data_IF_396774792728
#
_entry.id   IF_396774792728
#
_cell.length_a   1.000
_cell.length_b   1.000
_cell.length_c   1.000
_cell.angle_alpha   90.00
_cell.angle_beta   90.00
_cell.angle_gamma   90.00
#
_symmetry.space_group_name_H-M   'P 1'
#
loop_
_entity.id
_entity.type
_entity.pdbx_description
1 polymer ?
#
# COMPACT_ATOMS: atom_id res chain seq x y z
N UNK A 1 -56.23 28.25 1.96
CA UNK A 1 -55.58 26.79 1.78
C UNK A 1 -54.14 27.47 1.75
N UNK A 2 -53.49 27.12 2.62
CA UNK A 2 -51.79 27.41 2.20
C UNK A 2 -50.84 26.58 2.06
N UNK A 3 -49.88 26.02 1.17
CA UNK A 3 -49.11 25.55 0.50
C UNK A 3 -47.85 25.61 1.32
N UNK A 4 -47.15 25.04 2.45
CA UNK A 4 -46.00 25.25 3.10
C UNK A 4 -45.29 24.11 2.35
N UNK A 5 -44.04 24.85 1.57
CA UNK A 5 -42.57 24.38 0.49
C UNK A 5 -41.59 24.13 1.83
N UNK A 6 -41.25 22.59 2.13
CA UNK A 6 -40.46 22.21 2.84
C UNK A 6 -39.27 22.34 1.91
N UNK A 7 -38.20 23.88 2.30
CA UNK A 7 -36.87 23.10 1.32
C UNK A 7 -35.86 22.07 2.54
N UNK A 8 -35.56 21.17 2.31
CA UNK A 8 -34.47 20.46 2.48
C UNK A 8 -32.96 20.39 2.34
N UNK A 9 -32.45 21.72 3.31
CA UNK A 9 -31.34 21.72 2.83
C UNK A 9 -30.60 20.25 3.12
N UNK A 10 -29.59 19.92 2.15
CA UNK A 10 -28.50 18.87 2.26
C UNK A 10 -27.42 19.59 2.50
N UNK A 11 -27.23 19.54 3.75
CA UNK A 11 -25.73 19.96 3.96
C UNK A 11 -24.37 18.74 3.41
N UNK A 12 -24.03 19.06 2.39
CA UNK A 12 -22.84 18.92 1.83
C UNK A 12 -21.66 18.84 2.87
N UNK A 13 -21.80 18.08 3.25
CA UNK A 13 -20.64 17.95 4.64
C UNK A 13 -19.23 17.91 3.75
N UNK A 14 -18.59 18.99 3.68
CA UNK A 14 -17.15 18.64 2.81
C UNK A 14 -16.39 17.82 3.34
N UNK A 15 -16.08 16.78 3.21
CA UNK A 15 -15.18 15.90 3.43
C UNK A 15 -13.95 16.73 3.44
N UNK A 16 -13.63 16.35 4.57
CA UNK A 16 -11.91 17.04 5.35
C UNK A 16 -10.97 16.58 4.54
N UNK A 17 -9.92 17.36 4.21
CA UNK A 17 -8.44 16.17 3.57
C UNK A 17 -8.16 15.57 4.33
N UNK A 18 -8.16 14.02 3.07
CA UNK A 18 -7.67 12.73 3.72
C UNK A 18 -6.11 12.58 4.83
N UNK A 19 -6.74 12.34 5.72
CA UNK A 19 -5.16 12.52 6.39
C UNK A 19 -3.96 11.27 6.45
N UNK A 20 -3.11 11.69 5.84
CA UNK A 20 -1.97 10.40 5.64
C UNK A 20 -1.46 10.35 6.94
N UNK A 21 -1.59 8.46 7.50
CA UNK A 21 -0.77 8.74 8.47
C UNK A 21 0.76 8.11 7.83
N UNK A 22 1.17 8.01 6.91
CA UNK A 22 3.00 7.87 6.80
C UNK A 22 2.78 7.94 4.95
N UNK A 23 3.81 8.11 4.99
CA UNK A 23 4.59 7.90 3.58
C UNK A 23 5.89 7.68 3.06
N UNK A 24 6.27 6.57 2.29
CA UNK A 24 7.68 6.64 1.75
C UNK A 24 7.34 6.35 0.46
N UNK A 25 9.00 6.78 0.32
CA UNK A 25 9.89 6.53 -1.14
C UNK A 25 10.77 5.31 -0.96
N UNK A 26 10.98 5.31 -2.32
CA UNK A 26 11.82 3.97 -2.26
C UNK A 26 12.48 4.28 -3.86
N UNK A 27 13.29 3.29 -4.59
CA UNK A 27 13.67 2.81 -5.49
C UNK A 27 13.87 1.60 -5.90
N UNK A 28 13.31 0.96 -7.26
CA UNK A 28 13.55 -0.09 -7.59
C UNK A 28 15.26 -0.55 -8.04
N UNK A 29 15.59 -1.67 -7.57
CA UNK A 29 17.39 -1.80 -8.10
C UNK A 29 17.51 -3.19 -8.68
N UNK A 30 17.08 -4.37 -8.36
CA UNK A 30 17.10 -5.09 -9.63
C UNK A 30 16.34 -5.29 -10.98
N UNK A 31 15.74 -4.71 -11.70
CA UNK A 31 14.84 -4.84 -12.58
C UNK A 31 14.69 -3.88 -13.85
N UNK A 32 14.30 -4.23 -14.86
CA UNK A 32 14.68 -3.46 -16.33
C UNK A 32 13.56 -2.81 -16.36
N UNK A 33 13.46 -1.00 -16.41
CA UNK A 33 14.42 -0.38 -16.16
C UNK A 33 14.99 -0.31 -14.92
N UNK A 34 16.00 -0.42 -14.23
CA UNK A 34 16.50 0.14 -12.94
C UNK A 34 16.16 1.39 -12.60
N UNK A 35 15.52 1.48 -11.15
CA UNK A 35 16.04 3.34 -10.56
C UNK A 35 14.36 4.01 -10.61
N UNK A 36 13.35 2.83 -10.97
CA UNK A 36 11.77 2.83 -10.51
C UNK A 36 11.78 3.79 -9.47
N UNK A 37 11.32 5.28 -9.14
CA UNK A 37 10.65 5.63 -7.90
C UNK A 37 9.35 4.68 -7.69
N UNK A 38 9.50 4.70 -6.41
CA UNK A 38 7.80 4.47 -5.79
C UNK A 38 7.14 5.10 -4.25
N UNK A 39 6.34 6.23 -4.60
CA UNK A 39 5.73 6.45 -4.05
C UNK A 39 4.66 5.64 -2.77
N UNK A 40 4.72 5.78 -1.83
CA UNK A 40 3.60 4.97 -1.18
C UNK A 40 2.79 5.77 0.29
N UNK A 41 1.62 6.23 0.12
CA UNK A 41 1.26 6.84 0.91
C UNK A 41 0.35 5.82 1.72
N UNK A 42 -0.01 5.81 2.92
CA UNK A 42 -0.69 5.11 4.22
C UNK A 42 -1.72 6.02 4.77
N UNK A 43 -3.19 6.10 4.75
CA UNK A 43 -4.05 6.53 4.83
C UNK A 43 -4.82 6.19 6.14
N UNK A 44 -4.17 4.76 5.77
CA UNK A 44 -4.74 4.02 7.50
C UNK A 44 -4.12 2.70 7.62
N UNK A 45 -3.51 2.78 8.88
CA UNK A 45 -3.30 1.49 9.26
C UNK A 45 -4.13 0.49 10.08
N UNK A 46 -4.14 -1.04 9.61
CA UNK A 46 -4.63 -1.52 9.90
C UNK A 46 -4.98 -2.71 11.01
N UNK A 47 -6.08 -3.04 11.83
CA UNK A 47 -6.22 -3.44 13.29
C UNK A 47 -6.56 -4.47 12.84
N UNK A 48 -5.43 -5.66 13.70
CA UNK A 48 -5.93 -7.34 13.70
C UNK A 48 -7.20 -7.95 12.66
N UNK A 49 -8.45 -6.96 12.94
CA UNK A 49 -9.32 -7.93 12.58
C UNK A 49 -9.74 -7.53 10.81
N UNK A 50 -9.03 -6.23 10.95
CA UNK A 50 -9.15 -5.70 9.24
C UNK A 50 -8.17 -6.29 8.52
N UNK A 51 -6.78 -6.30 9.08
CA UNK A 51 -6.30 -7.90 7.94
C UNK A 51 -6.16 -9.11 8.38
N UNK A 52 -7.01 -9.71 9.34
CA UNK A 52 -7.59 -10.91 8.81
C UNK A 52 -8.42 -11.01 8.06
N UNK A 53 -9.54 -10.36 7.43
CA UNK A 53 -10.51 -10.26 6.66
C UNK A 53 -9.75 -9.85 4.88
N UNK A 54 -8.61 -9.22 5.40
CA UNK A 54 -7.73 -9.25 3.81
C UNK A 54 -7.14 -10.95 3.28
N UNK A 55 -6.89 -11.32 4.44
CA UNK A 55 -5.72 -12.37 4.06
C UNK A 55 -6.80 -13.90 4.07
N UNK A 56 -8.05 -13.63 4.70
CA UNK A 56 -8.91 -14.73 4.25
C UNK A 56 -9.60 -14.64 2.99
N UNK A 57 -9.51 -13.31 2.59
CA UNK A 57 -10.33 -12.83 1.29
C UNK A 57 -9.38 -13.04 0.26
N UNK A 58 -7.58 -12.90 0.39
CA UNK A 58 -6.67 -13.58 -0.53
C UNK A 58 -6.43 -14.88 -0.22
N UNK A 59 -6.77 -15.53 0.52
CA UNK A 59 -6.88 -17.10 0.56
C UNK A 59 -7.90 -17.82 0.17
N UNK A 60 -8.78 -17.34 -0.40
CA UNK A 60 -10.11 -17.68 -0.71
C UNK A 60 -10.72 -17.41 -2.31
N UNK A 61 -9.97 -16.50 -2.79
CA UNK A 61 -10.24 -16.05 -3.66
C UNK A 61 -8.24 -15.43 -4.57
N UNK A 62 -7.81 -16.56 -5.53
CA UNK A 62 -6.35 -16.53 -6.10
C UNK A 62 -6.35 -15.93 -6.85
N UNK A 63 -7.32 -15.00 -7.47
CA UNK A 63 -7.39 -14.13 -8.99
C UNK A 63 -7.48 -12.47 -8.04
N UNK A 64 -8.15 -12.88 -6.36
CA UNK A 64 -8.08 -11.60 -6.19
C UNK A 64 -9.89 -10.81 -6.57
N UNK A 65 -10.08 -10.97 -7.30
CA UNK A 65 -11.26 -10.31 -7.97
C UNK A 65 -12.40 -9.50 -6.79
N UNK A 66 -11.94 -10.13 -5.75
CA UNK A 66 -13.14 -9.96 -4.62
C UNK A 66 -11.85 -8.83 -3.29
N UNK A 67 -10.68 -8.58 -3.63
CA UNK A 67 -9.68 -8.09 -3.15
C UNK A 67 -10.18 -6.27 -3.62
N UNK A 68 -10.38 -5.67 -4.71
CA UNK A 68 -10.78 -4.41 -5.11
C UNK A 68 -12.08 -4.36 -4.33
N UNK A 69 -12.71 -4.90 -3.88
CA UNK A 69 -14.08 -4.26 -2.85
C UNK A 69 -13.81 -4.22 -1.70
N UNK A 70 -12.76 -4.42 -1.24
CA UNK A 70 -12.51 -3.92 0.23
C UNK A 70 -12.12 -2.89 0.42
N UNK A 71 -11.53 -2.02 1.25
CA UNK A 71 -11.60 -0.57 1.75
C UNK A 71 -10.32 -0.16 1.40
N UNK A 72 -10.13 1.03 0.99
CA UNK A 72 -8.63 1.33 0.17
C UNK A 72 -8.15 2.01 1.25
N UNK A 73 -6.41 1.69 2.04
CA UNK A 73 -6.11 2.09 2.80
C UNK A 73 -4.71 2.91 2.96
N UNK A 74 -4.64 2.84 1.48
CA UNK A 74 -3.03 4.04 0.93
C UNK A 74 -3.54 3.55 -0.42
N UNK A 75 -2.16 3.98 -1.32
CA UNK A 75 -1.71 3.93 -2.47
C UNK A 75 -0.40 4.15 -2.71
N UNK A 76 -0.09 3.53 -3.96
CA UNK A 76 1.25 3.10 -4.57
C UNK A 76 1.33 3.70 -5.69
N UNK A 77 2.28 4.62 -5.98
CA UNK A 77 2.43 5.31 -7.90
C UNK A 77 4.22 5.01 -7.71
N UNK A 78 4.71 4.70 -9.14
CA UNK A 78 5.19 4.04 -9.84
C UNK A 78 6.33 5.85 -10.12
N UNK A 79 7.24 5.79 -10.05
CA UNK A 79 7.70 7.17 -11.01
C UNK A 79 7.04 8.67 -11.38
N UNK A 80 5.68 8.73 -10.42
CA UNK A 80 5.19 10.24 -10.95
C UNK A 80 4.07 9.54 -11.64
N UNK A 81 3.57 8.29 -11.73
CA UNK A 81 2.21 7.95 -12.19
C UNK A 81 0.84 8.83 -11.41
N UNK A 82 0.59 9.47 -12.37
CA UNK A 82 -0.69 9.82 -11.97
C UNK A 82 -1.95 9.47 -11.79
N UNK A 83 -2.01 7.74 -12.00
CA UNK A 83 -2.74 6.79 -11.32
C UNK A 83 -1.97 5.70 -10.50
N UNK A 84 -2.79 5.82 -8.84
CA UNK A 84 -1.99 4.85 -8.20
C UNK A 84 -2.88 4.02 -8.19
N UNK A 85 -1.83 2.53 -7.36
CA UNK A 85 -2.59 0.98 -7.16
C UNK A 85 -2.94 1.59 -5.53
N UNK A 86 -4.52 1.04 -5.90
CA UNK A 86 -4.95 0.93 -4.55
C UNK A 86 -4.21 -0.03 -3.23
N UNK A 87 -4.05 0.07 -2.09
CA UNK A 87 -3.43 -0.40 -0.98
C UNK A 87 -4.74 -1.05 -0.52
N UNK A 88 -4.92 -2.12 -0.07
CA UNK A 88 -5.98 -2.90 0.73
C UNK A 88 -5.77 -3.96 1.75
N UNK A 89 -4.18 -4.01 2.30
CA UNK A 89 -3.70 -4.38 3.27
C UNK A 89 -2.24 -3.32 3.23
N UNK A 90 -2.66 -3.06 4.86
CA UNK A 90 -1.14 -1.99 5.45
C UNK A 90 -0.95 -2.83 6.88
N UNK A 91 0.09 -3.04 6.90
CA UNK A 91 0.84 -3.49 8.19
C UNK A 91 1.76 -3.06 8.53
N UNK A 92 2.28 -2.26 9.72
CA UNK A 92 3.44 -2.39 10.54
C UNK A 92 3.58 -3.14 11.90
N UNK A 93 4.87 -3.84 11.98
CA UNK A 93 5.16 -4.24 12.98
C UNK A 93 6.74 -4.40 13.51
N UNK A 94 6.85 -4.07 14.70
CA UNK A 94 8.04 -3.81 15.26
C UNK A 94 8.94 -4.81 15.14
N UNK A 95 9.89 -5.01 14.78
CA UNK A 95 10.90 -6.28 15.17
C UNK A 95 12.38 -5.91 15.97
N UNK A 96 12.93 -6.64 16.13
CA UNK A 96 14.49 -6.66 17.08
C UNK A 96 14.88 -5.35 16.88
N UNK A 97 15.92 -4.95 17.53
CA UNK A 97 17.22 -4.26 17.28
C UNK A 97 16.41 -2.20 17.21
N UNK A 98 14.78 -2.35 17.39
CA UNK A 98 14.15 -1.16 16.98
C UNK A 98 13.88 -0.99 15.69
N UNK A 99 13.74 -2.03 14.85
CA UNK A 99 13.41 -2.17 13.24
C UNK A 99 11.92 -1.84 13.58
N UNK A 100 11.82 -1.94 11.96
CA UNK A 100 10.30 -1.54 11.95
C UNK A 100 9.87 -2.45 10.23
N UNK A 101 9.18 -3.64 10.18
CA UNK A 101 8.56 -4.31 8.78
C UNK A 101 7.10 -3.25 8.79
N UNK A 102 7.12 -3.08 7.12
CA UNK A 102 5.80 -2.27 6.51
C UNK A 102 5.39 -3.35 5.75
N UNK A 103 4.19 -4.10 5.68
CA UNK A 103 3.69 -4.80 4.65
C UNK A 103 2.78 -4.48 3.96
N UNK A 104 2.51 -4.14 2.56
CA UNK A 104 1.78 -3.62 1.23
C UNK A 104 1.13 -4.55 0.64
N UNK A 105 -0.53 -4.56 0.47
CA UNK A 105 -0.97 -5.61 -0.26
C UNK A 105 -1.79 -4.06 -1.45
N UNK A 106 -1.71 -4.90 -2.68
CA UNK A 106 -2.25 -3.80 -3.64
C UNK A 106 -3.28 -3.91 -4.11
N UNK A 107 -4.26 -3.73 -4.83
CA UNK A 107 -5.52 -4.73 -5.88
C UNK A 107 -5.26 -4.52 -6.82
N UNK A 108 -4.07 -4.21 -7.36
CA UNK A 108 -3.39 -4.66 -9.02
C UNK A 108 -2.23 -5.00 -8.60
N UNK A 109 -1.72 -5.63 -9.76
CA UNK A 109 -0.30 -6.05 -9.88
C UNK A 109 0.83 -4.32 -10.11
N UNK A 110 1.57 -4.20 -9.42
CA UNK A 110 2.10 -3.08 -10.30
C UNK A 110 3.02 -3.42 -11.46
N UNK A 111 2.34 -2.34 -11.82
CA UNK A 111 2.85 -2.68 -14.30
C UNK A 111 1.83 -3.41 -14.55
N UNK A 112 0.73 -3.33 -13.73
CA UNK A 112 -0.66 -3.62 -14.81
C UNK A 112 -0.95 -2.28 -15.77
N UNK A 113 -1.21 -0.85 -15.40
CA UNK A 113 -1.15 0.33 -15.86
C UNK A 113 -0.02 0.46 -16.70
N UNK A 114 0.15 0.70 -17.83
CA UNK A 114 1.12 0.86 -19.05
C UNK A 114 1.27 3.00 -18.34
N UNK A 115 2.52 2.62 -18.48
CA UNK A 115 2.93 3.59 -17.72
C UNK A 115 4.56 4.06 -18.05
N UNK A 116 5.01 5.22 -18.59
CA UNK A 116 6.06 5.81 -18.94
C UNK A 116 7.54 4.76 -18.35
N UNK A 117 7.88 3.82 -18.65
CA UNK A 117 9.13 3.61 -18.15
C UNK A 117 8.26 2.69 -16.88
N UNK A 118 7.27 1.90 -16.64
CA UNK A 118 6.62 0.91 -16.01
C UNK A 118 6.02 0.29 -16.76
N UNK A 119 5.69 -1.22 -17.12
CA UNK A 119 4.71 -1.31 -18.03
C UNK A 119 4.56 -2.97 -17.38
N UNK A 120 3.54 -4.00 -17.60
CA UNK A 120 3.50 -5.13 -17.40
C UNK A 120 4.79 -6.27 -17.54
N UNK A 121 4.97 -5.84 -18.92
CA UNK A 121 6.41 -6.29 -19.34
C UNK A 121 7.69 -6.06 -18.48
N UNK A 122 7.78 -4.70 -18.32
CA UNK A 122 8.95 -4.32 -17.47
C UNK A 122 9.06 -5.24 -15.55
N UNK A 123 7.85 -4.73 -15.28
CA UNK A 123 7.31 -5.34 -13.80
C UNK A 123 7.49 -6.95 -13.98
N UNK A 124 8.06 -8.14 -14.85
CA UNK A 124 8.07 -9.59 -14.88
C UNK A 124 6.71 -10.13 -14.75
N UNK A 125 6.77 -10.49 -15.26
CA UNK A 125 5.14 -12.05 -14.67
C UNK A 125 4.85 -12.20 -13.67
N UNK A 126 4.29 -11.34 -12.98
CA UNK A 126 3.71 -12.03 -11.74
C UNK A 126 2.81 -12.84 -12.14
N UNK A 127 2.39 -13.94 -11.41
CA UNK A 127 1.20 -15.04 -11.69
C UNK A 127 0.09 -14.33 -10.79
N UNK A 128 0.44 -13.54 -9.70
CA UNK A 128 -0.65 -12.88 -8.73
C UNK A 128 -0.87 -11.81 -9.58
N UNK A 129 -2.54 -11.43 -9.56
CA UNK A 129 -3.08 -10.28 -10.13
C UNK A 129 -2.36 -8.52 -8.88
N UNK A 130 -2.33 -9.19 -7.69
CA UNK A 130 -1.72 -8.18 -7.00
C UNK A 130 -0.34 -8.26 -6.61
N UNK A 131 0.24 -6.86 -5.92
CA UNK A 131 1.68 -6.83 -5.64
C UNK A 131 1.58 -7.09 -4.22
N UNK A 132 2.47 -7.51 -3.41
CA UNK A 132 2.82 -7.40 -1.99
C UNK A 132 4.59 -6.46 -1.64
N UNK A 133 4.51 -5.53 -1.06
CA UNK A 133 5.34 -4.99 -0.68
C UNK A 133 5.68 -5.48 0.52
N UNK A 134 7.20 -5.04 0.90
CA UNK A 134 7.93 -5.24 2.24
C UNK A 134 8.87 -3.90 2.65
N UNK A 135 9.02 -3.20 3.33
CA UNK A 135 9.66 -2.53 4.04
C UNK A 135 10.36 -3.05 5.52
N UNK A 136 11.47 -2.84 5.36
CA UNK A 136 12.54 -2.99 6.68
C UNK A 136 13.28 -1.51 6.77
N UNK A 137 12.77 -1.08 8.00
CA UNK A 137 13.29 0.45 8.32
C UNK A 137 14.20 0.18 9.69
N UNK A 138 14.77 0.97 9.76
CA UNK A 138 15.48 1.37 10.88
C UNK A 138 14.48 2.40 11.83
N UNK A 139 15.49 2.54 13.07
CA UNK A 139 14.84 3.69 13.91
C UNK A 139 14.51 5.36 13.25
N UNK A 140 15.27 5.09 12.13
CA UNK A 140 15.63 6.66 11.78
C UNK A 140 14.14 6.83 10.68
N UNK A 141 13.47 5.86 10.63
CA UNK A 141 13.25 5.60 9.14
C UNK A 141 13.63 5.50 7.90
N UNK A 142 14.57 5.19 7.50
CA UNK A 142 15.48 4.62 6.72
C UNK A 142 15.61 3.15 6.42
N UNK A 143 15.72 2.89 5.25
CA UNK A 143 15.91 1.20 4.82
C UNK A 143 16.30 0.67 3.64
N UNK A 144 15.44 -0.71 3.55
CA UNK A 144 16.21 -1.35 2.04
C UNK A 144 14.17 -1.85 2.58
N UNK A 145 13.91 -2.60 1.21
CA UNK A 145 12.99 -3.01 1.03
C UNK A 145 12.61 -4.07 -0.41
N UNK A 146 11.72 -4.85 -0.25
CA UNK A 146 11.53 -6.21 -1.42
C UNK A 146 10.41 -5.60 -2.34
N UNK A 147 9.58 -6.22 -3.03
CA UNK A 147 8.06 -6.44 -3.85
C UNK A 147 7.77 -7.50 -4.77
N UNK A 148 6.80 -8.13 -4.71
CA UNK A 148 6.30 -9.13 -5.19
C UNK A 148 6.51 -9.31 -7.09
N UNK A 149 7.74 -9.65 -7.26
CA UNK A 149 8.06 -9.72 -8.84
C UNK A 149 7.81 -11.07 -8.68
N UNK A 150 7.28 -12.29 -9.12
CA UNK A 150 7.39 -13.65 -9.34
C UNK A 150 7.97 -13.91 -8.00
N UNK A 151 7.64 -14.08 -6.91
CA UNK A 151 8.35 -14.13 -5.34
C UNK A 151 6.45 -14.59 -5.29
N UNK A 152 7.20 -15.93 -4.32
CA UNK A 152 5.92 -16.58 -3.90
C UNK A 152 5.49 -15.85 -2.56
N UNK A 153 3.87 -16.05 -2.53
CA UNK A 153 3.08 -14.91 -1.30
C UNK A 153 2.74 -16.34 -0.10
N UNK A 154 3.23 -15.60 0.86
CA UNK A 154 2.57 -16.30 2.32
C UNK A 154 1.77 -15.54 2.79
N UNK A 155 0.21 -16.37 2.97
CA UNK A 155 -0.75 -15.97 3.69
C UNK A 155 -0.95 -16.92 5.14
N UNK A 156 -0.37 -16.07 6.41
CA UNK A 156 -1.31 -17.06 7.55
C UNK A 156 -2.20 -16.04 8.14
N UNK A 157 -3.20 -16.84 7.55
CA UNK A 157 -4.74 -16.47 8.16
C UNK A 157 -4.90 -16.38 9.45
N UNK A 158 -4.88 -16.98 10.56
CA UNK A 158 -4.55 -17.52 12.00
C UNK A 158 -3.49 -15.80 12.53
N UNK A 159 -2.94 -15.43 12.22
CA UNK A 159 -2.29 -13.97 12.45
C UNK A 159 -2.78 -13.17 11.53
N UNK A 160 -3.26 -13.26 10.38
CA UNK A 160 -3.94 -11.87 9.89
C UNK A 160 -2.48 -11.50 8.70
N UNK A 161 -1.82 -12.06 8.79
CA UNK A 161 -0.28 -11.53 7.90
C UNK A 161 0.09 -12.26 6.61
N UNK A 162 0.88 -11.29 6.11
CA UNK A 162 1.07 -11.85 4.32
C UNK A 162 2.90 -11.21 4.38
N UNK A 163 3.55 -12.40 3.68
CA UNK A 163 5.02 -12.03 3.44
C UNK A 163 5.28 -12.31 2.37
N UNK A 164 6.36 -12.39 1.89
CA UNK A 164 7.07 -12.72 0.62
C UNK A 164 8.36 -14.02 1.30
N UNK A 165 8.25 -15.36 0.40
CA UNK A 165 9.31 -15.80 0.77
C UNK A 165 10.55 -15.71 -0.36
N UNK A 166 11.81 -15.70 0.35
CA UNK A 166 12.93 -15.01 -0.24
C UNK A 166 13.24 -15.82 -1.77
N UNK A 167 13.36 -15.05 -2.45
CA UNK A 167 13.62 -15.37 -3.74
C UNK A 167 12.90 -14.75 -5.32
N UNK A 168 13.06 -14.20 -5.84
CA UNK A 168 12.61 -13.77 -7.23
C UNK A 168 12.14 -12.71 -6.70
N UNK A 169 12.78 -11.86 -5.71
CA UNK A 169 11.99 -10.18 -5.30
C UNK A 169 12.21 -9.24 -6.10
N UNK A 170 11.87 -8.15 -6.31
CA UNK A 170 12.21 -6.87 -6.65
C UNK A 170 12.92 -6.18 -5.71
N UNK A 171 13.87 -5.99 -5.36
CA UNK A 171 15.12 -5.16 -4.57
C UNK A 171 14.74 -3.96 -4.97
N UNK A 172 14.11 -3.15 -3.19
CA UNK A 172 13.90 -1.49 -3.27
C UNK A 172 14.98 -1.14 -2.24
N UNK A 173 15.79 -0.26 -3.17
CA UNK A 173 17.02 0.89 -2.16
C UNK A 173 16.24 2.18 -1.52
N UNK A 174 17.09 2.62 -0.91
CA UNK A 174 17.05 4.02 -0.53
C UNK A 174 15.31 4.44 0.15
N UNK A 175 14.84 3.50 0.59
CA UNK A 175 13.62 2.96 1.56
C UNK A 175 13.68 4.79 2.00
N UNK A 176 13.04 5.31 2.21
CA UNK A 176 12.68 6.46 3.47
C UNK A 176 10.90 6.64 4.29
N UNK A 177 10.87 7.12 5.32
CA UNK A 177 9.37 7.18 5.73
C UNK A 177 10.08 9.08 5.58
N UNK A 178 8.89 9.49 4.98
CA UNK A 178 8.99 11.13 5.07
C UNK A 178 8.45 11.28 6.65
N UNK A 179 9.01 12.34 7.03
CA UNK A 179 8.72 13.13 8.48
C UNK A 179 7.24 13.73 8.32
N UNK A 180 6.60 12.74 9.12
CA UNK A 180 5.18 12.72 8.92
C UNK A 180 4.96 14.38 9.85
N UNK A 181 4.05 15.20 8.73
CA UNK A 181 3.06 16.26 9.40
C UNK A 181 2.82 15.44 10.59
N UNK A 182 3.99 15.86 11.39
CA UNK A 182 3.32 16.04 12.99
C UNK A 182 2.49 17.29 13.01
N UNK A 183 1.76 16.95 13.80
CA UNK A 183 0.44 17.99 13.91
C UNK A 183 1.14 19.40 14.50
N UNK A 184 0.87 20.46 13.57
CA UNK A 184 1.01 21.80 14.30
C UNK A 184 -0.26 22.51 15.13
N UNK A 185 -0.97 21.24 15.50
CA UNK A 185 -2.20 22.34 15.96
C UNK A 185 -2.31 22.12 17.84
N UNK A 186 -1.10 21.46 18.38
CA UNK A 186 -1.49 22.33 19.93
C UNK A 186 0.04 22.87 20.27
N UNK A 187 -0.23 24.02 20.57
CA UNK A 187 0.29 24.91 21.36
C UNK A 187 -0.69 25.84 22.28
N UNK A 188 -0.51 25.77 23.47
CA UNK A 188 -1.65 26.59 24.78
C UNK A 188 -1.58 27.72 24.42
#
# INVERSE_FOLDING_TARGET
MAAALLVIAWDASAAGPLLVADTFTATTANMTPAGVNLRMQIIQWQDAAARTEVVATLAADPDASTLAKLPTVGYVWPNGSPVGYSVKYANHAPEPDGKERVTLVTDKHLGSYDFKGWSAATAGGSDKPYSVIELELNSSGTGTGTFSLGAEVLLDEAAGTVALKPGGQTLLTNVKRAAGQADKGSRP
#
